data_IF_070915786496
#
_entry.id   IF_070915786496
#
_cell.length_a   1.000
_cell.length_b   1.000
_cell.length_c   1.000
_cell.angle_alpha   90.00
_cell.angle_beta   90.00
_cell.angle_gamma   90.00
#
_symmetry.space_group_name_H-M   'P 1'
#
loop_
_entity.id
_entity.type
_entity.pdbx_description
1 polymer ?
#
# COMPACT_ATOMS: atom_id res chain seq x y z
N UNK A 1 -18.01 -5.74 -4.38
CA UNK A 1 -17.54 -5.46 -5.94
C UNK A 1 -17.76 -6.44 -7.18
N UNK A 2 -18.07 -5.69 -8.24
CA UNK A 2 -18.44 -6.14 -9.37
C UNK A 2 -17.13 -5.51 -10.18
N UNK A 3 -16.22 -6.41 -11.15
CA UNK A 3 -15.23 -6.28 -11.85
C UNK A 3 -15.81 -7.36 -13.25
N UNK A 4 -15.56 -6.39 -14.40
CA UNK A 4 -15.86 -6.76 -15.65
C UNK A 4 -14.13 -6.51 -16.37
N UNK A 5 -13.43 -7.48 -17.24
CA UNK A 5 -12.76 -7.21 -17.57
C UNK A 5 -12.79 -7.87 -19.28
N UNK A 6 -12.33 -7.51 -19.81
CA UNK A 6 -12.36 -8.39 -21.37
C UNK A 6 -10.75 -7.93 -21.90
N UNK A 7 -10.27 -9.01 -22.39
CA UNK A 7 -9.04 -9.48 -22.89
C UNK A 7 -8.67 -9.16 -24.11
N UNK A 8 -9.37 -9.52 -25.03
CA UNK A 8 -9.02 -9.33 -26.62
C UNK A 8 -10.19 -8.06 -26.72
N UNK A 9 -10.76 -7.27 -26.45
CA UNK A 9 -11.34 -6.11 -26.76
C UNK A 9 -11.07 -5.31 -28.16
N UNK A 10 -12.47 -5.56 -28.98
CA UNK A 10 -12.43 -5.25 -30.04
C UNK A 10 -11.78 -6.65 -31.21
N UNK A 11 -10.80 -7.62 -30.60
CA UNK A 11 -10.05 -8.37 -30.72
C UNK A 11 -8.60 -8.37 -31.62
N UNK A 12 -7.74 -7.08 -30.85
CA UNK A 12 -6.79 -6.19 -30.60
C UNK A 12 -5.99 -7.06 -29.94
N UNK A 13 -6.27 -8.08 -29.10
CA UNK A 13 -5.56 -7.87 -27.87
C UNK A 13 -4.99 -6.75 -26.61
N UNK A 14 -6.04 -5.84 -26.93
CA UNK A 14 -5.82 -4.61 -26.02
C UNK A 14 -7.45 -5.54 -24.62
N UNK A 15 -6.81 -4.23 -23.35
CA UNK A 15 -7.92 -5.58 -22.62
C UNK A 15 -8.57 -4.05 -21.72
N UNK A 16 -9.91 -4.01 -21.51
CA UNK A 16 -10.59 -3.24 -21.20
C UNK A 16 -11.44 -2.98 -19.85
N UNK A 17 -11.19 -2.92 -18.71
CA UNK A 17 -11.96 -3.40 -17.35
C UNK A 17 -12.57 -1.67 -16.72
N UNK A 18 -13.60 -2.79 -16.05
CA UNK A 18 -14.58 -1.81 -15.36
C UNK A 18 -14.69 -2.72 -13.90
N UNK A 19 -14.73 -1.55 -12.89
CA UNK A 19 -14.34 -2.07 -11.53
C UNK A 19 -15.58 -0.97 -10.63
N UNK A 20 -16.59 -1.91 -10.48
CA UNK A 20 -17.68 -1.04 -9.36
C UNK A 20 -17.49 -1.46 -8.05
N UNK A 21 -17.43 -0.95 -7.19
CA UNK A 21 -17.02 -1.48 -5.64
C UNK A 21 -18.12 -0.18 -5.30
N UNK A 22 -19.34 -0.86 -4.80
CA UNK A 22 -20.22 0.21 -3.52
C UNK A 22 -20.15 -0.81 -2.21
N UNK A 23 -20.56 0.07 -1.33
CA UNK A 23 -20.50 -0.34 0.41
C UNK A 23 -20.83 0.95 1.34
N UNK A 24 -21.12 0.57 1.82
CA UNK A 24 -21.67 1.81 2.72
C UNK A 24 -20.88 2.78 3.30
N UNK A 25 -19.68 2.64 3.15
CA UNK A 25 -18.54 3.36 3.65
C UNK A 25 -17.01 3.45 2.30
N UNK A 26 -17.49 2.54 1.35
CA UNK A 26 -16.37 2.81 0.29
C UNK A 26 -17.28 2.70 -1.09
N UNK A 27 -16.85 3.37 -1.96
CA UNK A 27 -17.08 3.60 -3.19
C UNK A 27 -16.08 3.66 -4.17
N UNK A 28 -15.78 2.96 -5.19
CA UNK A 28 -15.53 2.74 -6.06
C UNK A 28 -15.31 2.84 -7.50
N UNK A 29 -15.20 3.83 -8.48
CA UNK A 29 -15.46 3.84 -9.99
C UNK A 29 -14.41 3.31 -10.79
N UNK A 30 -13.83 2.65 -11.69
CA UNK A 30 -12.93 2.81 -12.04
C UNK A 30 -12.98 2.42 -13.44
N UNK A 31 -12.56 2.38 -14.40
CA UNK A 31 -12.23 2.31 -15.77
C UNK A 31 -10.74 2.46 -16.39
N UNK A 32 -10.35 0.86 -16.64
CA UNK A 32 -8.80 0.94 -17.22
C UNK A 32 -9.52 0.16 -18.67
N UNK A 33 -8.03 0.68 -19.64
CA UNK A 33 -7.43 0.16 -20.98
C UNK A 33 -6.22 0.29 -20.76
N UNK A 34 -5.68 -0.97 -21.42
CA UNK A 34 -4.32 -1.26 -21.95
C UNK A 34 -4.10 -1.75 -23.22
N UNK A 35 -3.49 -0.89 -23.91
CA UNK A 35 -3.08 -1.67 -25.50
C UNK A 35 -1.58 -1.99 -25.07
N UNK A 36 -1.57 -4.20 -25.28
CA UNK A 36 0.02 -4.08 -25.55
C UNK A 36 1.11 -3.70 -26.08
N UNK A 37 1.17 -3.62 -26.94
CA UNK A 37 1.88 -3.13 -28.20
C UNK A 37 1.79 -1.91 -29.15
N UNK A 38 1.34 -0.95 -28.43
CA UNK A 38 1.48 0.61 -28.66
C UNK A 38 2.41 1.27 -29.43
N UNK A 39 2.05 1.29 -30.45
CA UNK A 39 3.05 1.82 -31.82
C UNK A 39 4.31 1.08 -32.58
N UNK A 40 3.49 -0.21 -32.45
CA UNK A 40 4.43 -1.29 -33.10
C UNK A 40 5.62 -2.06 -32.10
N UNK A 41 5.73 -1.62 -30.94
CA UNK A 41 6.89 -1.86 -30.19
C UNK A 41 6.40 -2.44 -29.28
N UNK A 42 7.38 -3.47 -28.60
CA UNK A 42 6.98 -3.76 -27.00
C UNK A 42 6.30 -2.80 -25.98
N UNK A 43 5.63 -1.62 -26.17
CA UNK A 43 5.38 -0.69 -25.65
C UNK A 43 4.31 -1.35 -25.14
N UNK A 44 3.66 -1.18 -23.88
CA UNK A 44 2.47 -1.06 -23.53
C UNK A 44 2.26 0.44 -23.01
N UNK A 45 1.22 0.73 -23.88
CA UNK A 45 -0.01 2.14 -23.18
C UNK A 45 -1.17 1.82 -22.29
N UNK A 46 -1.74 2.44 -21.30
CA UNK A 46 -2.48 2.15 -20.57
C UNK A 46 -2.91 3.91 -20.17
N UNK A 47 -4.35 3.26 -19.73
CA UNK A 47 -4.78 4.78 -18.92
C UNK A 47 -6.02 4.16 -18.05
N UNK A 48 -5.61 5.02 -16.91
CA UNK A 48 -6.77 4.53 -15.73
C UNK A 48 -7.56 5.94 -15.56
N UNK A 49 -8.85 5.60 -15.03
CA UNK A 49 -9.58 6.65 -14.69
C UNK A 49 -10.40 6.57 -13.82
N UNK A 50 -10.28 7.07 -12.12
CA UNK A 50 -10.85 6.15 -11.06
C UNK A 50 -11.31 7.25 -10.26
N UNK A 51 -12.87 6.98 -9.63
CA UNK A 51 -13.44 8.11 -8.34
C UNK A 51 -13.60 7.18 -7.17
N UNK A 52 -13.10 7.31 -6.29
CA UNK A 52 -13.38 6.95 -5.20
C UNK A 52 -13.76 7.83 -3.84
N UNK A 53 -14.51 7.23 -3.23
CA UNK A 53 -14.97 7.59 -2.26
C UNK A 53 -15.15 6.89 -1.43
N UNK A 54 -14.39 7.79 0.15
CA UNK A 54 -13.87 6.38 1.43
C UNK A 54 -15.01 7.36 2.67
N UNK A 55 -15.67 6.79 3.31
CA UNK A 55 -15.96 7.35 4.42
C UNK A 55 -15.59 6.56 5.96
N UNK A 56 -15.15 7.66 6.72
CA UNK A 56 -14.94 7.04 7.97
C UNK A 56 -14.57 5.74 8.59
N UNK A 57 -14.09 4.79 7.75
CA UNK A 57 -13.88 3.68 8.63
C UNK A 57 -12.54 3.18 8.85
N UNK A 58 -11.74 3.67 8.67
CA UNK A 58 -9.80 4.16 9.74
C UNK A 58 -9.58 5.32 9.44
N UNK A 59 -10.79 6.31 9.14
CA UNK A 59 -9.84 7.71 9.38
C UNK A 59 -11.20 8.60 10.07
N UNK A 60 -10.97 9.72 10.65
CA UNK A 60 -11.88 10.28 11.57
C UNK A 60 -12.46 11.70 10.69
N UNK A 61 -12.42 11.39 8.76
CA UNK A 61 -12.76 12.26 8.51
C UNK A 61 -13.01 11.32 6.85
N UNK A 62 -13.56 11.51 5.60
CA UNK A 62 -14.22 11.21 4.87
C UNK A 62 -13.25 11.56 3.94
N UNK A 63 -13.00 11.00 2.46
CA UNK A 63 -12.09 11.21 0.79
C UNK A 63 -12.34 11.19 -0.03
N UNK A 64 -12.76 11.91 -1.13
CA UNK A 64 -13.23 12.15 -2.14
C UNK A 64 -12.07 11.76 -3.20
N UNK A 65 -11.51 11.31 -3.93
CA UNK A 65 -10.49 11.39 -5.19
C UNK A 65 -11.21 11.15 -6.29
N UNK A 66 -10.58 11.86 -7.07
CA UNK A 66 -10.66 11.53 -9.05
C UNK A 66 -9.12 11.25 -9.23
N UNK A 67 -8.89 10.62 -10.19
CA UNK A 67 -8.10 10.59 -10.46
C UNK A 67 -7.53 10.55 -12.17
N UNK A 68 -7.36 10.53 -13.20
CA UNK A 68 -6.43 10.45 -14.22
C UNK A 68 -5.21 9.92 -14.00
N UNK A 69 -4.97 8.69 -15.18
CA UNK A 69 -3.62 8.28 -14.97
C UNK A 69 -3.30 7.87 -16.47
N UNK A 70 -2.79 8.54 -17.50
CA UNK A 70 -2.05 7.72 -18.42
C UNK A 70 -0.60 6.98 -17.90
N UNK A 71 -0.67 5.77 -18.43
CA UNK A 71 1.32 5.02 -18.41
C UNK A 71 1.18 4.51 -19.47
N UNK A 72 2.47 4.53 -19.73
CA UNK A 72 3.31 3.63 -20.65
C UNK A 72 4.18 2.09 -19.46
N UNK A 73 4.37 1.34 -20.08
CA UNK A 73 5.04 0.39 -19.79
C UNK A 73 6.23 -0.54 -20.98
N UNK A 74 7.08 -0.38 -20.79
CA UNK A 74 8.64 -0.76 -21.48
C UNK A 74 9.20 -1.75 -20.70
N UNK A 75 9.08 -2.97 -21.29
CA UNK A 75 10.00 -4.48 -20.93
C UNK A 75 11.99 -3.92 -21.13
N UNK A 76 12.19 -4.24 -19.95
CA UNK A 76 13.80 -4.39 -20.01
C UNK A 76 14.09 -5.78 -20.52
N UNK A 77 13.82 -6.21 -21.07
CA UNK A 77 14.43 -7.52 -20.87
C UNK A 77 13.31 -8.51 -20.01
N UNK A 78 13.56 -10.63 -20.21
CA UNK A 78 12.90 -10.53 -19.95
C UNK A 78 12.21 -11.04 -18.38
N UNK A 79 12.70 -10.65 -17.41
CA UNK A 79 12.74 -10.55 -15.86
C UNK A 79 12.01 -9.04 -15.51
N UNK A 80 12.57 -8.00 -16.46
CA UNK A 80 12.41 -6.49 -15.74
C UNK A 80 11.78 -5.56 -16.54
N UNK A 81 10.74 -4.83 -16.19
CA UNK A 81 10.14 -3.67 -16.52
C UNK A 81 10.36 -2.50 -15.89
N UNK A 82 9.99 -1.06 -16.71
CA UNK A 82 9.95 0.00 -16.20
C UNK A 82 8.26 0.42 -16.42
N UNK A 83 7.53 0.99 -15.39
CA UNK A 83 6.16 1.24 -16.01
C UNK A 83 6.80 3.26 -15.47
N UNK A 84 6.36 4.03 -16.33
CA UNK A 84 6.27 5.51 -16.09
C UNK A 84 4.80 6.22 -16.19
N UNK A 85 4.22 6.83 -15.60
CA UNK A 85 3.23 7.29 -15.69
C UNK A 85 2.76 8.81 -15.46
N UNK A 86 2.09 9.18 -15.86
CA UNK A 86 1.62 11.16 -15.75
C UNK A 86 0.28 10.86 -14.82
N UNK A 87 0.32 11.56 -13.74
CA UNK A 87 -1.16 11.57 -12.98
C UNK A 87 -1.93 12.86 -12.54
N UNK A 88 -3.11 13.18 -12.99
CA UNK A 88 -3.58 14.59 -12.35
C UNK A 88 -4.54 13.45 -11.55
N UNK A 89 -4.70 14.21 -10.40
CA UNK A 89 -5.62 13.63 -9.06
C UNK A 89 -6.10 15.10 -8.76
N UNK A 90 -7.61 14.99 -8.13
CA UNK A 90 -7.90 16.28 -7.24
C UNK A 90 -8.59 15.15 -6.08
N UNK A 91 -8.18 16.02 -4.96
CA UNK A 91 -8.46 15.23 -3.59
C UNK A 91 -9.33 16.15 -2.40
N UNK A 92 -10.51 15.77 -2.12
CA UNK A 92 -11.01 15.94 -0.80
C UNK A 92 -11.39 16.08 0.25
N UNK A 93 -11.23 16.13 1.28
CA UNK A 93 -10.80 15.51 2.70
C UNK A 93 -12.26 16.27 3.08
N UNK A 94 -13.28 16.04 3.89
CA UNK A 94 -14.26 16.38 4.36
C UNK A 94 -14.86 15.85 5.55
N UNK A 95 -16.28 16.44 6.07
CA UNK A 95 -16.65 16.00 7.11
C UNK A 95 -15.65 15.00 8.56
N UNK A 96 -14.94 16.36 8.74
CA UNK A 96 -14.17 16.01 10.05
C UNK A 96 -15.16 15.61 11.01
N UNK A 97 -14.76 14.88 11.85
CA UNK A 97 -15.40 14.12 13.36
C UNK A 97 -14.75 14.99 14.56
N UNK A 98 -14.61 14.13 15.76
CA UNK A 98 -13.77 14.61 16.51
C UNK A 98 -12.43 14.45 16.80
N UNK A 99 -11.72 15.47 15.53
CA UNK A 99 -10.01 15.28 15.26
C UNK A 99 -9.24 16.45 15.91
N UNK A 100 -8.18 16.19 15.70
CA UNK A 100 -7.25 17.24 16.32
C UNK A 100 -6.80 18.17 15.31
N UNK A 101 -6.32 19.51 15.78
CA UNK A 101 -5.97 20.28 14.86
C UNK A 101 -5.52 20.20 13.51
N UNK A 102 -4.49 19.35 13.33
CA UNK A 102 -3.94 19.15 12.59
C UNK A 102 -4.81 18.56 11.07
N UNK A 103 -5.36 17.34 11.74
CA UNK A 103 -6.75 16.93 10.48
C UNK A 103 -7.50 18.20 9.99
N UNK A 104 -8.10 19.10 11.41
CA UNK A 104 -8.98 19.89 10.85
C UNK A 104 -8.20 20.65 10.06
N UNK A 105 -6.48 21.29 10.04
CA UNK A 105 -6.21 22.11 8.91
C UNK A 105 -6.57 21.69 7.72
N UNK A 106 -6.10 20.14 7.88
CA UNK A 106 -5.51 19.82 6.29
C UNK A 106 -7.20 19.87 5.50
N UNK A 107 -8.16 19.61 6.06
CA UNK A 107 -9.86 19.23 5.89
C UNK A 107 -10.13 20.77 5.34
N UNK A 108 -9.79 22.06 6.40
CA UNK A 108 -9.51 23.08 5.91
C UNK A 108 -8.88 23.93 4.60
N UNK A 109 -8.06 23.21 3.96
CA UNK A 109 -7.13 23.20 2.48
C UNK A 109 -8.26 23.38 1.56
N UNK A 110 -9.38 22.27 2.05
CA UNK A 110 -10.03 21.67 0.49
C UNK A 110 -9.98 21.24 -0.39
N UNK A 111 -10.31 21.09 -1.49
CA UNK A 111 -9.88 20.29 -2.79
C UNK A 111 -8.46 20.83 -3.20
N UNK A 112 -7.95 19.78 -3.06
CA UNK A 112 -6.27 19.67 -3.91
C UNK A 112 -6.51 18.95 -5.14
N UNK A 113 -5.57 19.99 -6.24
CA UNK A 113 -5.43 19.22 -7.66
C UNK A 113 -3.66 18.60 -7.14
N UNK A 114 -3.31 18.28 -7.74
CA UNK A 114 -2.32 17.43 -7.94
C UNK A 114 -1.56 16.63 -9.37
N UNK A 115 -0.94 17.61 -9.65
CA UNK A 115 -0.14 16.79 -10.93
C UNK A 115 1.70 15.70 -10.42
N UNK A 116 1.35 15.42 -11.21
CA UNK A 116 3.03 14.18 -11.04
C UNK A 116 3.03 13.20 -12.05
N UNK A 117 4.28 13.32 -11.82
CA UNK A 117 4.83 12.09 -13.02
C UNK A 117 5.85 11.30 -12.11
N UNK A 118 5.70 9.35 -12.50
CA UNK A 118 6.62 8.84 -11.84
C UNK A 118 6.89 7.65 -12.37
N UNK A 119 7.53 7.01 -12.29
CA UNK A 119 8.43 5.57 -12.40
C UNK A 119 8.33 4.90 -11.67
N UNK A 120 8.05 2.96 -11.69
CA UNK A 120 8.18 2.06 -11.19
C UNK A 120 9.32 1.01 -11.93
N UNK A 121 10.15 0.79 -11.76
CA UNK A 121 11.06 -0.23 -11.91
C UNK A 121 10.87 -1.68 -11.39
N UNK A 122 10.67 -2.72 -11.72
CA UNK A 122 10.41 -3.96 -11.29
C UNK A 122 11.08 -5.43 -11.97
N UNK A 123 11.56 -5.80 -11.18
CA UNK A 123 12.56 -7.05 -11.65
C UNK A 123 12.11 -8.30 -10.94
N UNK A 124 11.97 -9.27 -11.26
CA UNK A 124 11.39 -10.71 -10.83
C UNK A 124 11.96 -11.90 -11.53
N UNK A 125 12.69 -12.29 -10.56
CA UNK A 125 13.23 -13.80 -11.09
C UNK A 125 12.27 -15.06 -10.97
N UNK A 126 11.55 -14.80 -10.20
CA UNK A 126 10.44 -16.23 -9.99
C UNK A 126 9.84 -16.34 -11.01
N UNK A 127 8.97 -15.51 -12.10
CA UNK A 127 8.50 -16.16 -12.97
C UNK A 127 9.26 -16.95 -13.61
N UNK A 128 10.13 -17.10 -13.68
CA UNK A 128 11.24 -18.02 -15.58
C UNK A 128 11.96 -19.20 -14.53
N UNK A 129 11.60 -19.73 -13.26
CA UNK A 129 12.09 -21.14 -12.92
C UNK A 129 10.88 -21.94 -12.71
N UNK A 130 10.80 -23.01 -14.28
CA UNK A 130 10.45 -23.83 -14.24
C UNK A 130 10.41 -24.90 -12.77
N UNK A 131 9.58 -25.18 -11.63
CA UNK A 131 9.15 -26.46 -10.74
C UNK A 131 10.47 -25.37 -9.46
N UNK A 132 10.74 -24.34 -9.63
CA UNK A 132 11.16 -23.63 -8.32
C UNK A 132 10.14 -22.75 -8.11
N UNK A 133 10.14 -22.08 -6.88
CA UNK A 133 9.72 -20.83 -6.45
C UNK A 133 10.76 -19.47 -5.64
N UNK A 134 12.03 -20.28 -5.52
CA UNK A 134 12.90 -19.63 -5.45
C UNK A 134 13.33 -18.54 -6.58
N UNK A 135 13.20 -17.14 -5.70
CA UNK A 135 13.75 -16.09 -6.50
C UNK A 135 13.94 -14.92 -5.37
N UNK A 136 13.81 -13.59 -6.42
CA UNK A 136 13.87 -12.64 -5.77
C UNK A 136 12.88 -11.30 -6.78
N UNK A 137 11.56 -10.79 -5.99
CA UNK A 137 11.64 -9.44 -6.45
C UNK A 137 11.93 -8.18 -6.08
N UNK A 138 12.75 -7.28 -6.96
CA UNK A 138 12.84 -5.97 -6.74
C UNK A 138 11.88 -4.74 -7.50
N UNK A 139 11.11 -3.67 -6.28
CA UNK A 139 10.85 -3.18 -7.23
C UNK A 139 11.09 -1.30 -6.74
N UNK A 140 11.27 -0.34 -7.24
CA UNK A 140 11.55 0.79 -6.77
C UNK A 140 10.75 1.59 -7.70
N UNK A 141 10.05 2.44 -6.89
CA UNK A 141 9.10 3.97 -7.37
C UNK A 141 9.46 5.13 -7.17
N UNK A 142 9.82 5.87 -8.05
CA UNK A 142 9.45 7.18 -7.86
C UNK A 142 8.24 7.99 -8.39
N UNK A 143 8.10 8.99 -7.43
CA UNK A 143 6.85 10.07 -7.67
C UNK A 143 7.27 11.11 -7.41
N UNK A 144 7.28 12.15 -8.87
CA UNK A 144 7.61 13.46 -8.16
C UNK A 144 6.05 14.10 -8.42
N UNK A 145 5.77 15.13 -7.53
CA UNK A 145 4.64 15.80 -7.55
C UNK A 145 4.57 17.35 -8.04
N UNK A 146 4.69 17.92 -8.30
CA UNK A 146 4.15 19.59 -8.84
C UNK A 146 4.92 20.05 -9.63
N UNK A 147 4.28 19.62 -10.87
CA UNK A 147 4.44 19.79 -12.78
C UNK A 147 2.84 20.72 -13.12
N UNK A 148 2.31 21.71 -12.12
CA UNK A 148 1.72 22.83 -12.15
C UNK A 148 0.82 22.49 -10.17
N UNK A 149 0.59 23.18 -9.90
CA UNK A 149 0.28 23.35 -8.07
C UNK A 149 0.95 23.53 -7.34
N UNK A 150 0.62 23.90 -5.94
CA UNK A 150 0.96 24.51 -5.04
C UNK A 150 1.97 23.58 -4.11
N UNK A 151 2.04 22.64 -4.36
CA UNK A 151 2.75 21.62 -3.74
C UNK A 151 3.70 20.86 -4.20
N UNK A 152 5.12 20.53 -4.10
CA UNK A 152 6.13 19.62 -4.74
C UNK A 152 6.64 18.83 -3.36
N UNK A 153 6.86 17.80 -4.18
CA UNK A 153 6.76 16.60 -3.39
C UNK A 153 7.81 15.89 -3.97
N UNK A 154 9.03 14.48 -3.34
CA UNK A 154 9.29 13.55 -3.94
C UNK A 154 8.52 12.37 -3.33
N UNK A 155 8.19 10.99 -3.85
CA UNK A 155 7.61 10.10 -3.02
C UNK A 155 8.51 9.03 -3.84
N UNK A 156 9.57 8.47 -2.48
CA UNK A 156 9.57 6.95 -2.84
C UNK A 156 9.91 6.12 -2.71
N UNK A 157 9.83 4.61 -3.13
CA UNK A 157 9.03 3.65 -2.61
C UNK A 157 9.87 2.12 -2.85
N UNK A 158 10.33 1.53 -2.05
CA UNK A 158 11.04 0.32 -2.37
C UNK A 158 10.28 -0.91 -1.67
N UNK A 159 10.88 -1.92 -2.63
CA UNK A 159 10.05 -3.32 -1.75
C UNK A 159 11.38 -4.72 -2.40
N UNK A 160 11.76 -5.31 -1.74
CA UNK A 160 12.63 -6.24 -2.46
C UNK A 160 12.02 -7.53 -1.06
N UNK A 161 11.93 -8.38 -2.13
CA UNK A 161 11.54 -9.52 -1.48
C UNK A 161 11.93 -11.14 -2.10
N UNK A 162 12.76 -11.57 -1.18
CA UNK A 162 13.50 -12.69 -1.81
C UNK A 162 12.74 -14.35 -0.71
N UNK A 163 12.37 -15.08 -1.82
CA UNK A 163 11.99 -16.65 -1.39
C UNK A 163 12.94 -17.54 -1.49
N UNK A 164 13.05 -18.75 -1.16
CA UNK A 164 13.52 -20.09 -1.09
C UNK A 164 12.68 -21.37 -0.57
N UNK A 165 13.13 -22.34 -1.26
CA UNK A 165 12.63 -23.43 -0.46
C UNK A 165 14.44 -24.04 -0.41
N UNK A 166 13.80 -24.81 0.89
CA UNK A 166 15.35 -25.37 1.35
C UNK A 166 14.28 -27.02 2.40
N UNK A 167 15.33 -27.71 2.26
CA UNK A 167 14.78 -29.23 2.71
C UNK A 167 14.07 -30.00 1.56
N UNK A 168 14.33 -30.28 0.63
CA UNK A 168 13.83 -30.47 -0.47
C UNK A 168 12.55 -30.08 -0.86
N UNK A 169 12.53 -28.88 -0.49
CA UNK A 169 10.93 -27.86 -1.00
C UNK A 169 10.32 -28.34 0.20
N UNK A 170 10.18 -28.92 1.47
CA UNK A 170 9.33 -28.93 2.38
C UNK A 170 9.76 -27.81 3.11
N UNK A 171 10.23 -26.59 3.26
CA UNK A 171 10.61 -25.35 3.83
C UNK A 171 10.19 -24.40 3.07
N UNK A 172 9.66 -23.67 2.40
CA UNK A 172 9.73 -22.31 2.04
C UNK A 172 10.08 -20.80 2.62
N UNK A 173 10.90 -20.32 2.57
CA UNK A 173 11.39 -19.52 3.43
C UNK A 173 11.05 -17.98 2.63
N UNK A 174 10.57 -17.10 3.61
CA UNK A 174 10.47 -15.73 2.83
C UNK A 174 10.97 -14.35 3.71
N UNK A 175 11.84 -13.71 3.27
CA UNK A 175 12.08 -12.53 3.58
C UNK A 175 11.95 -11.20 2.73
N UNK A 176 11.35 -10.45 2.89
CA UNK A 176 10.35 -9.22 2.63
C UNK A 176 10.95 -7.97 3.30
N UNK A 177 11.76 -6.94 2.69
CA UNK A 177 11.70 -6.05 3.27
C UNK A 177 10.56 -4.59 2.30
N UNK A 178 10.15 -3.30 3.33
CA UNK A 178 9.75 -2.53 2.34
C UNK A 178 10.60 -1.53 2.52
N UNK A 179 9.95 0.00 2.12
CA UNK A 179 10.37 1.04 2.79
C UNK A 179 9.88 2.55 1.87
N UNK A 180 9.48 3.10 1.86
CA UNK A 180 8.81 4.62 1.65
C UNK A 180 9.57 6.28 2.47
N UNK A 181 9.60 6.84 1.33
CA UNK A 181 10.28 8.00 1.89
C UNK A 181 9.28 9.50 0.88
N UNK A 182 8.90 10.07 1.68
CA UNK A 182 7.93 11.17 1.29
C UNK A 182 8.73 12.50 1.74
N UNK A 183 9.69 13.34 0.77
CA UNK A 183 10.09 14.68 1.10
C UNK A 183 8.94 15.36 0.01
N UNK A 184 8.53 16.89 1.07
CA UNK A 184 8.66 18.21 0.45
C UNK A 184 9.10 19.29 0.18
N UNK A 185 9.40 19.59 -1.02
CA UNK A 185 10.09 20.82 -1.10
C UNK A 185 9.43 22.24 -1.12
N UNK A 186 7.93 22.10 -1.00
CA UNK A 186 7.15 23.16 -1.14
C UNK A 186 6.08 22.62 -0.33
N UNK A 187 4.91 23.45 0.33
CA UNK A 187 4.02 22.98 1.28
C UNK A 187 4.31 22.00 2.60
N UNK A 188 3.49 21.48 2.89
CA UNK A 188 3.02 20.14 4.03
C UNK A 188 2.56 19.25 3.13
N UNK A 189 2.92 17.64 4.08
CA UNK A 189 2.18 16.59 3.54
C UNK A 189 1.13 16.64 4.05
N UNK A 190 -0.20 16.54 3.54
CA UNK A 190 -1.54 15.36 4.18
C UNK A 190 -1.24 14.57 4.43
N UNK A 191 -1.84 14.36 5.51
CA UNK A 191 -2.61 12.82 6.27
C UNK A 191 -3.03 11.75 5.06
N UNK A 192 -3.10 12.24 3.53
CA UNK A 192 -3.40 11.44 2.28
C UNK A 192 -2.47 10.61 2.11
N UNK A 193 -1.49 12.07 2.03
CA UNK A 193 0.12 11.35 1.17
C UNK A 193 0.89 10.68 1.60
N UNK A 194 0.93 10.68 3.24
CA UNK A 194 1.76 9.89 4.21
C UNK A 194 1.59 8.68 4.21
N UNK A 195 2.11 7.55 4.68
CA UNK A 195 2.68 6.57 5.08
C UNK A 195 1.67 6.60 6.12
N UNK A 196 1.05 5.08 6.24
CA UNK A 196 0.27 4.07 7.24
C UNK A 196 0.72 2.84 7.36
N UNK A 197 1.17 2.10 8.71
CA UNK A 197 1.71 1.06 8.89
C UNK A 197 0.06 0.45 9.93
N UNK A 198 -0.04 -0.65 9.82
CA UNK A 198 -0.76 -1.88 10.75
C UNK A 198 -0.68 -3.04 10.02
N UNK A 199 -2.25 -3.45 10.39
CA UNK A 199 -2.64 -5.10 9.95
C UNK A 199 -2.40 -5.65 8.52
N UNK A 200 -1.77 -4.50 7.53
CA UNK A 200 -1.74 -5.09 6.14
C UNK A 200 -0.11 -5.02 6.10
N UNK A 201 0.68 -4.87 6.85
CA UNK A 201 2.38 -4.71 6.44
C UNK A 201 2.98 -5.11 8.34
N UNK A 202 2.31 -4.92 9.06
CA UNK A 202 2.49 -5.54 10.54
C UNK A 202 1.38 -6.51 11.63
N UNK A 203 1.85 -7.42 11.26
CA UNK A 203 0.24 -8.25 11.93
C UNK A 203 0.72 -8.14 13.29
N UNK A 204 -0.69 -8.16 13.55
CA UNK A 204 -1.27 -7.97 15.06
C UNK A 204 -1.30 -6.68 15.67
N UNK A 205 -1.04 -5.46 14.49
CA UNK A 205 -1.48 -4.13 14.83
C UNK A 205 -2.37 -3.73 13.98
N UNK A 206 -3.22 -2.75 14.39
CA UNK A 206 -4.58 -2.39 13.94
C UNK A 206 -4.09 -1.30 12.83
N UNK A 207 -5.15 -1.22 11.98
CA UNK A 207 -5.17 -0.25 10.75
C UNK A 207 -4.51 0.99 10.96
N UNK A 208 -3.82 1.57 10.72
CA UNK A 208 -2.90 2.88 11.32
C UNK A 208 -2.72 2.35 12.49
N UNK A 209 -2.73 1.88 13.72
CA UNK A 209 -2.54 1.37 14.94
C UNK A 209 -0.77 2.31 14.99
N UNK A 210 0.00 2.32 13.76
CA UNK A 210 1.83 2.49 13.88
C UNK A 210 1.72 3.79 13.44
N UNK A 211 2.47 4.66 14.23
CA UNK A 211 3.24 5.79 13.80
C UNK A 211 2.93 6.97 14.24
N UNK A 212 3.17 8.20 13.75
CA UNK A 212 2.83 9.85 14.19
C UNK A 212 1.02 9.94 14.95
N UNK A 213 0.56 10.32 15.78
CA UNK A 213 -0.38 10.52 16.21
C UNK A 213 -0.78 11.69 17.50
N UNK A 214 -1.99 12.61 16.93
CA UNK A 214 -2.03 13.58 17.44
C UNK A 214 -3.56 13.06 18.92
N UNK A 215 -2.49 13.34 20.10
CA UNK A 215 -3.67 13.44 21.29
C UNK A 215 -4.15 14.88 21.62
N UNK A 216 -5.33 14.78 21.95
CA UNK A 216 -6.02 15.84 22.55
C UNK A 216 -6.42 15.62 23.10
N UNK A 217 -5.82 16.01 24.40
CA UNK A 217 -7.03 15.73 26.24
C UNK A 217 -7.88 17.41 25.50
N UNK A 218 -8.96 17.35 25.20
CA UNK A 218 -9.94 18.31 25.40
C UNK A 218 -10.86 18.20 26.91
N UNK A 219 -10.65 19.40 27.49
CA UNK A 219 -11.39 19.20 28.52
C UNK A 219 -12.97 19.27 28.54
N UNK A 220 -13.36 18.53 27.83
CA UNK A 220 -15.03 17.93 27.65
C UNK A 220 -14.90 16.48 27.65
N UNK A 221 -13.91 15.83 28.20
CA UNK A 221 -13.62 14.60 28.38
C UNK A 221 -13.66 13.91 26.97
N UNK A 222 -13.51 13.83 25.81
CA UNK A 222 -13.61 13.25 24.57
C UNK A 222 -11.75 13.46 24.27
N UNK A 223 -11.20 12.45 24.42
CA UNK A 223 -9.73 11.84 23.92
C UNK A 223 -9.89 11.94 22.43
N UNK A 224 -9.25 12.97 21.20
CA UNK A 224 -9.37 12.45 19.86
C UNK A 224 -7.67 11.52 20.45
N UNK A 225 -7.44 10.46 19.60
CA UNK A 225 -6.35 9.65 19.56
C UNK A 225 -6.15 9.38 17.48
N UNK A 226 -5.33 10.74 16.58
CA UNK A 226 -6.43 10.26 15.73
C UNK A 226 -4.49 10.07 14.73
N UNK A 227 -4.53 8.83 13.85
CA UNK A 227 -3.15 8.41 13.31
C UNK A 227 -2.93 9.61 12.42
N UNK A 228 -1.84 9.89 12.35
CA UNK A 228 -1.36 10.97 11.10
C UNK A 228 -0.93 10.70 10.12
N UNK A 229 -0.61 9.69 10.53
CA UNK A 229 0.79 8.68 9.57
C UNK A 229 1.86 9.32 9.34
N UNK A 230 2.95 8.83 8.68
CA UNK A 230 4.34 9.19 9.11
C UNK A 230 5.02 9.59 7.08
N UNK A 231 5.77 10.69 7.05
CA UNK A 231 6.19 10.73 6.00
C UNK A 231 7.38 9.59 5.28
N UNK A 232 7.99 8.95 6.44
CA UNK A 232 8.95 7.76 6.49
C UNK A 232 8.43 6.42 6.79
N UNK A 233 9.24 5.36 5.96
CA UNK A 233 8.91 3.94 6.96
C UNK A 233 9.66 3.16 6.69
N UNK A 234 9.96 2.02 7.40
CA UNK A 234 10.64 0.61 7.25
C UNK A 234 9.89 -0.32 7.64
N UNK A 235 10.02 -1.36 7.09
CA UNK A 235 9.38 -2.94 7.34
C UNK A 235 9.76 -3.93 6.85
N UNK A 236 10.57 -4.78 7.67
CA UNK A 236 11.06 -6.28 7.16
C UNK A 236 9.96 -7.42 7.96
N UNK A 237 9.63 -8.44 6.84
CA UNK A 237 9.15 -9.70 7.36
C UNK A 237 9.72 -10.36 7.04
N UNK A 238 9.54 -11.31 7.71
CA UNK A 238 10.36 -13.16 7.86
C UNK A 238 9.45 -13.95 7.82
N UNK A 239 9.00 -14.91 7.01
CA UNK A 239 8.52 -15.96 7.15
C UNK A 239 9.19 -17.62 6.77
N UNK A 240 8.70 -18.63 7.52
CA UNK A 240 8.54 -19.48 7.32
C UNK A 240 7.60 -20.55 6.87
N UNK A 241 6.71 -21.27 6.30
CA UNK A 241 5.88 -21.84 5.48
C UNK A 241 6.60 -23.52 5.64
N UNK A 242 5.96 -24.24 6.20
CA UNK A 242 6.07 -25.73 6.38
C UNK A 242 4.79 -26.89 6.22
N UNK A 243 5.13 -27.77 5.96
CA UNK A 243 3.96 -28.99 5.68
C UNK A 243 3.33 -29.30 7.45
N UNK A 244 2.03 -29.14 8.02
CA UNK A 244 1.61 -30.00 9.00
C UNK A 244 1.66 -31.58 9.26
N UNK A 245 2.38 -32.02 8.37
CA UNK A 245 1.81 -33.69 8.73
C UNK A 245 0.83 -34.26 8.23
N UNK A 246 -0.22 -33.21 7.78
CA UNK A 246 -1.75 -33.28 7.50
C UNK A 246 -1.51 -34.13 5.56
N UNK A 247 -2.45 -35.08 5.78
CA UNK A 247 -2.66 -35.36 3.94
C UNK A 247 -2.29 -34.16 2.93
N UNK A 248 -1.77 -33.98 1.81
CA UNK A 248 -1.99 -33.06 1.14
C UNK A 248 -3.29 -32.82 0.83
N UNK A 249 -4.15 -33.74 0.63
CA UNK A 249 -5.59 -33.52 0.14
C UNK A 249 -6.45 -32.34 1.10
N UNK A 250 -5.87 -32.37 2.10
CA UNK A 250 -6.66 -31.06 3.31
C UNK A 250 -6.09 -29.97 2.26
N UNK A 251 -4.86 -29.59 1.84
CA UNK A 251 -4.18 -28.38 1.33
C UNK A 251 -3.71 -27.60 2.62
N UNK A 252 -3.55 -27.73 3.62
CA UNK A 252 -2.63 -27.13 4.80
C UNK A 252 -1.72 -27.10 5.14
N UNK A 253 -1.33 -25.92 5.09
CA UNK A 253 0.50 -25.80 5.56
C UNK A 253 0.41 -24.74 6.94
N UNK A 254 1.58 -24.92 7.53
CA UNK A 254 1.54 -23.94 8.73
C UNK A 254 2.98 -23.11 8.55
N UNK A 255 2.97 -21.82 9.34
CA UNK A 255 3.89 -21.05 9.14
C UNK A 255 4.37 -20.20 10.69
N UNK A 256 5.62 -20.01 10.57
CA UNK A 256 6.09 -18.63 12.13
C UNK A 256 6.48 -17.74 11.24
N UNK A 257 6.06 -16.51 11.55
CA UNK A 257 6.78 -15.43 11.40
C UNK A 257 6.73 -14.20 11.93
N UNK A 258 7.89 -13.24 11.80
CA UNK A 258 8.18 -12.51 12.40
C UNK A 258 8.45 -11.32 11.56
N UNK A 259 7.60 -10.02 12.12
CA UNK A 259 7.30 -8.69 11.52
C UNK A 259 7.80 -7.55 12.74
N UNK A 260 8.52 -6.94 11.89
CA UNK A 260 10.02 -5.71 12.73
C UNK A 260 9.42 -4.33 11.45
N UNK A 261 9.00 -3.15 11.96
CA UNK A 261 8.46 -2.05 11.29
C UNK A 261 8.52 -0.35 11.96
N UNK A 262 8.76 0.45 11.35
CA UNK A 262 8.94 1.64 11.74
C UNK A 262 8.30 2.74 10.83
N UNK A 263 7.47 3.50 11.47
CA UNK A 263 6.90 5.19 10.86
C UNK A 263 6.85 5.88 11.56
N UNK A 264 8.00 6.86 11.18
CA UNK A 264 8.25 8.29 11.52
C UNK A 264 8.20 9.12 10.66
N UNK A 265 8.76 10.59 11.11
CA UNK A 265 8.74 11.92 10.40
C UNK A 265 7.49 12.47 10.24
N UNK A 266 7.46 13.68 10.61
CA UNK A 266 6.29 14.75 10.79
C UNK A 266 6.33 15.83 10.72
N UNK A 267 6.30 16.51 9.34
CA UNK A 267 6.69 18.27 9.45
C UNK A 267 6.10 19.07 9.99
N UNK A 268 4.46 19.18 9.85
CA UNK A 268 3.28 19.58 10.71
C UNK A 268 3.31 19.09 11.88
N UNK A 269 4.06 19.33 12.54
CA UNK A 269 3.61 18.91 14.34
C UNK A 269 2.96 19.82 15.11
N UNK A 270 3.20 19.80 16.28
CA UNK A 270 1.99 20.36 17.25
C UNK A 270 2.78 19.70 18.80
N UNK A 271 2.69 20.16 19.63
CA UNK A 271 2.49 19.78 21.00
C UNK A 271 2.02 18.57 21.36
N UNK A 272 0.89 18.22 20.94
CA UNK A 272 0.12 16.92 21.01
C UNK A 272 0.70 15.80 20.32
N UNK A 273 1.54 15.63 19.39
CA UNK A 273 1.81 14.80 18.78
C UNK A 273 2.81 13.89 19.35
N UNK A 274 2.27 12.68 19.10
CA UNK A 274 3.13 11.61 20.20
C UNK A 274 3.89 10.59 19.02
N UNK A 275 5.33 10.27 18.93
CA UNK A 275 5.54 9.09 17.94
C UNK A 275 6.39 9.75 16.86
N UNK A 276 6.76 10.70 17.03
CA UNK A 276 6.92 11.33 15.44
C UNK A 276 8.35 11.24 14.84
N UNK A 277 9.30 10.78 16.03
CA UNK A 277 10.69 10.41 15.78
C UNK A 277 10.19 8.97 15.60
N UNK A 278 9.94 8.24 15.55
CA UNK A 278 9.65 6.82 15.68
C UNK A 278 10.09 5.66 16.71
N UNK A 279 9.32 4.83 16.39
CA UNK A 279 9.79 3.43 17.56
C UNK A 279 9.51 2.27 17.02
N UNK A 280 10.83 1.61 16.81
CA UNK A 280 10.56 0.40 16.27
C UNK A 280 9.39 -0.76 17.07
N UNK A 281 8.47 -1.11 16.51
CA UNK A 281 7.59 -1.93 16.52
C UNK A 281 8.06 -3.90 16.47
N UNK A 282 7.53 -4.35 16.73
CA UNK A 282 7.68 -6.25 16.77
C UNK A 282 6.57 -6.91 17.02
N UNK A 283 6.45 -7.99 15.75
CA UNK A 283 5.21 -8.78 16.45
C UNK A 283 6.09 -10.44 15.63
N UNK A 284 5.64 -10.89 16.42
CA UNK A 284 5.69 -13.05 16.25
C UNK A 284 4.40 -13.21 16.23
N UNK A 285 4.70 -14.95 15.77
CA UNK A 285 3.12 -15.25 15.61
C UNK A 285 3.39 -16.50 14.49
N UNK A 286 2.35 -16.97 14.23
CA UNK A 286 1.94 -18.57 13.39
C UNK A 286 1.01 -17.93 12.28
N UNK A 287 1.20 -19.01 11.78
CA UNK A 287 -0.20 -18.66 10.46
C UNK A 287 -0.31 -20.46 10.10
N UNK A 288 -1.49 -20.51 9.79
CA UNK A 288 -2.39 -21.55 9.07
C UNK A 288 -2.81 -20.93 7.55
N UNK A 289 -1.89 -21.60 6.92
CA UNK A 289 -2.61 -20.82 5.32
C UNK A 289 -3.38 -22.62 4.95
N UNK A 290 -4.55 -22.13 4.14
CA UNK A 290 -5.26 -23.60 3.66
C UNK A 290 -5.73 -23.14 2.40
N UNK A 291 -5.60 -24.10 1.50
CA UNK A 291 -5.98 -24.07 0.00
C UNK A 291 -7.52 -24.67 0.10
N UNK A 292 -8.99 -23.50 -0.47
CA UNK A 292 -9.91 -24.24 -0.23
C UNK A 292 -10.36 -24.16 -2.00
N UNK A 293 -11.31 -24.85 -2.71
CA UNK A 293 -12.45 -24.39 -3.64
C UNK A 293 -12.37 -23.32 -3.93
N UNK A 294 -12.67 -22.40 -2.76
CA UNK A 294 -13.22 -21.06 -3.00
C UNK A 294 -12.14 -20.33 -3.24
N UNK A 295 -10.35 -20.85 -2.63
CA UNK A 295 -9.65 -19.86 -3.05
C UNK A 295 -8.63 -20.00 -1.48
N UNK A 296 -7.73 -19.50 -1.32
CA UNK A 296 -6.66 -19.57 -0.37
C UNK A 296 -7.15 -18.40 0.73
N UNK A 297 -7.25 -19.62 1.67
CA UNK A 297 -7.11 -18.81 3.23
C UNK A 297 -6.30 -18.68 3.69
N UNK A 298 -5.74 -17.71 4.76
CA UNK A 298 -5.15 -18.00 5.88
C UNK A 298 -5.07 -17.25 6.74
N UNK A 299 -5.09 -17.95 8.15
CA UNK A 299 -5.18 -17.50 9.60
C UNK A 299 -4.02 -17.15 10.11
N UNK A 300 -3.92 -16.02 10.66
CA UNK A 300 -2.45 -15.08 11.32
C UNK A 300 -2.79 -15.16 12.60
N UNK A 301 -1.81 -15.72 13.77
CA UNK A 301 -2.21 -15.86 15.36
C UNK A 301 -0.63 -15.17 15.70
N UNK A 302 -0.86 -13.64 16.03
CA UNK A 302 0.01 -13.11 16.25
C UNK A 302 0.20 -12.51 17.99
N UNK A 303 1.13 -12.29 18.25
CA UNK A 303 1.92 -11.75 19.55
C UNK A 303 2.40 -10.22 19.52
N UNK A 304 2.05 -9.24 20.24
CA UNK A 304 3.08 -8.00 19.94
C UNK A 304 4.05 -8.39 20.98
N UNK A 305 5.04 -8.28 20.16
CA UNK A 305 7.00 -7.98 21.53
C UNK A 305 7.02 -6.63 21.92
N UNK A 306 6.94 -5.77 20.96
CA UNK A 306 7.02 -4.55 21.32
C UNK A 306 5.99 -3.42 20.90
N UNK A 307 5.84 -2.82 21.51
CA UNK A 307 4.35 -1.72 20.86
C UNK A 307 4.61 -0.27 22.06
N UNK A 308 3.80 0.63 21.43
CA UNK A 308 3.50 2.09 22.08
C UNK A 308 1.91 1.69 23.03
N UNK A 309 2.11 3.15 23.71
CA UNK A 309 0.90 3.14 24.28
C UNK A 309 -0.75 3.19 23.65
N UNK A 310 -0.22 3.43 22.29
CA UNK A 310 -1.70 3.31 21.14
C UNK A 310 -1.43 2.88 20.16
N UNK A 311 -0.62 1.16 20.39
CA UNK A 311 -0.68 0.80 18.49
C UNK A 311 -1.83 -0.15 18.96
#
# INVERSE_FOLDING_TARGET
LAEYSERNFLGRGQTLSFAIKTGKDDQLYEVSFFEPMFLRNDLGFGLNLSVKDTKKQNAAYDTENVKLQPYVVYPLGDRSKIKIDYSISQTDLSNPGNVGSIITSEVNEGKVLSSSVGYVYSHDTRLYKTGSNNGVIFKLGQKFTGLGGDKKAVKTTMRVAAQRNAFKDDLKLTAEFESGLLTYTTGNSRVIDRFFLGSRKMRGFDAGGIGPRESSNRNCGVSSNDALGGENFAVVRFEAEFPLGLPDEYGMTGGLFYDIGNLWSLKKSNNNVLYEDGSWRQAIGASIFWKTPIGPLRFNFSDVLKKEQFD
#
